data_IF_815447463577
#
_entry.id   IF_815447463577
#
_cell.length_a   1.000
_cell.length_b   1.000
_cell.length_c   1.000
_cell.angle_alpha   90.00
_cell.angle_beta   90.00
_cell.angle_gamma   90.00
#
_symmetry.space_group_name_H-M   'P 1'
#
loop_
_entity.id
_entity.type
_entity.pdbx_description
1 polymer ?
#
# COMPACT_ATOMS: atom_id res chain seq x y z
N UNK A 1 -26.62 8.79 49.72
CA UNK A 1 -25.30 8.11 49.42
C UNK A 1 -24.16 10.18 49.11
N UNK A 2 -23.82 9.35 49.63
CA UNK A 2 -22.84 11.19 50.68
C UNK A 2 -21.43 10.82 49.84
N UNK A 3 -21.07 11.69 48.76
CA UNK A 3 -19.80 11.17 47.91
C UNK A 3 -19.29 12.30 48.51
N UNK A 4 -18.60 11.71 48.97
CA UNK A 4 -16.73 12.03 50.36
C UNK A 4 -15.87 12.94 49.27
N UNK A 5 -15.77 14.16 49.88
CA UNK A 5 -14.87 15.22 49.10
C UNK A 5 -13.93 14.56 48.38
N UNK A 6 -13.00 13.62 48.85
CA UNK A 6 -11.85 12.76 48.44
C UNK A 6 -12.49 12.55 47.26
N UNK A 7 -13.88 11.36 46.89
CA UNK A 7 -14.25 11.18 45.83
C UNK A 7 -14.34 12.06 44.52
N UNK A 8 -14.63 13.26 45.08
CA UNK A 8 -14.49 14.24 44.20
C UNK A 8 -13.30 14.87 43.75
N UNK A 9 -12.00 14.83 44.31
CA UNK A 9 -10.63 15.06 44.16
C UNK A 9 -10.80 13.77 43.01
N UNK A 10 -10.39 13.12 43.92
CA UNK A 10 -9.86 11.90 42.65
C UNK A 10 -10.05 11.95 41.37
N UNK A 11 -11.95 12.17 41.32
CA UNK A 11 -12.42 11.98 40.04
C UNK A 11 -11.78 13.50 39.45
N UNK A 12 -11.65 14.73 39.63
CA UNK A 12 -10.97 15.79 39.09
C UNK A 12 -9.50 15.15 38.46
N UNK A 13 -8.66 14.71 39.51
CA UNK A 13 -7.15 14.56 38.91
C UNK A 13 -7.59 13.19 37.95
N UNK A 14 -8.54 12.30 37.75
CA UNK A 14 -8.51 11.60 37.13
C UNK A 14 -8.74 11.88 35.27
N UNK A 15 -9.80 13.07 35.59
CA UNK A 15 -10.28 14.00 34.32
C UNK A 15 -8.90 14.59 33.68
N UNK A 16 -8.29 15.39 34.80
CA UNK A 16 -6.93 16.12 34.28
C UNK A 16 -6.02 15.12 33.54
N UNK A 17 -5.46 13.99 34.19
CA UNK A 17 -5.12 13.29 33.64
C UNK A 17 -5.15 12.74 32.07
N UNK A 18 -6.55 12.32 32.17
CA UNK A 18 -7.02 11.63 30.90
C UNK A 18 -6.44 12.55 29.80
N UNK A 19 -7.18 14.59 29.94
CA UNK A 19 -6.97 15.69 29.05
C UNK A 19 -5.57 15.31 28.71
N UNK A 20 -4.51 15.40 29.63
CA UNK A 20 -3.40 15.80 29.68
C UNK A 20 -2.61 14.33 28.79
N UNK A 21 -2.91 13.55 28.88
CA UNK A 21 -2.66 12.14 27.95
C UNK A 21 -3.33 12.25 26.31
N UNK A 22 -4.04 12.61 26.18
CA UNK A 22 -4.66 13.15 25.25
C UNK A 22 -3.94 14.46 24.24
N UNK A 23 -3.72 14.81 24.82
CA UNK A 23 -2.47 16.17 24.55
C UNK A 23 -1.48 15.86 24.09
N UNK A 24 -0.70 15.07 24.84
CA UNK A 24 0.97 14.82 24.88
C UNK A 24 0.44 13.50 23.93
N UNK A 25 -0.15 12.70 23.58
CA UNK A 25 -0.29 11.54 22.91
C UNK A 25 0.32 12.12 21.56
N UNK A 26 1.77 11.73 21.03
CA UNK A 26 1.99 12.03 19.69
C UNK A 26 0.94 11.79 18.05
N UNK A 27 -0.09 10.90 18.40
CA UNK A 27 -0.87 10.26 17.55
C UNK A 27 -1.92 11.14 17.00
N UNK A 28 -2.13 12.32 18.29
CA UNK A 28 -3.22 13.15 17.52
C UNK A 28 -2.49 14.80 17.29
N UNK A 29 -0.82 14.92 17.42
CA UNK A 29 -0.17 15.66 16.60
C UNK A 29 -0.06 15.48 15.10
N UNK A 30 -1.07 16.36 14.23
CA UNK A 30 -1.52 16.41 13.13
C UNK A 30 0.37 16.21 12.44
N UNK A 31 0.81 15.28 12.34
CA UNK A 31 2.04 15.16 11.37
C UNK A 31 1.92 15.96 10.30
N UNK A 32 2.37 17.48 10.47
CA UNK A 32 2.30 18.83 9.29
C UNK A 32 3.19 17.68 8.29
N UNK A 33 2.25 17.05 7.40
CA UNK A 33 2.77 16.52 6.02
C UNK A 33 4.00 17.49 5.44
N UNK A 34 4.89 17.29 5.42
CA UNK A 34 6.40 17.75 5.04
C UNK A 34 6.53 17.64 3.37
N UNK A 35 5.12 18.15 3.05
CA UNK A 35 5.27 18.86 1.68
C UNK A 35 5.74 19.41 0.85
N UNK A 36 6.84 19.75 1.38
CA UNK A 36 8.09 20.19 0.76
C UNK A 36 9.73 19.81 0.84
N UNK A 37 9.86 18.45 0.30
CA UNK A 37 10.44 17.84 0.41
C UNK A 37 10.48 17.95 -1.32
N UNK A 38 11.36 19.34 -1.89
CA UNK A 38 11.42 19.28 -3.44
C UNK A 38 12.93 19.42 -2.78
N UNK A 39 13.71 18.41 -2.59
CA UNK A 39 15.08 18.15 -2.88
C UNK A 39 15.23 18.32 -4.74
N UNK A 40 15.49 20.14 -5.02
CA UNK A 40 16.42 20.73 -6.24
C UNK A 40 17.50 19.46 -6.52
N UNK A 41 17.39 18.40 -7.44
CA UNK A 41 18.44 17.35 -7.54
C UNK A 41 18.62 15.93 -7.16
N UNK A 42 17.45 15.54 -6.93
CA UNK A 42 17.48 13.84 -6.49
C UNK A 42 16.96 13.79 -7.66
N UNK A 43 17.64 12.45 -8.65
CA UNK A 43 17.01 12.04 -10.14
C UNK A 43 16.32 10.93 -9.32
N UNK A 44 14.82 10.72 -9.74
CA UNK A 44 13.90 10.06 -8.91
C UNK A 44 13.87 8.73 -9.80
N UNK A 45 13.84 7.57 -8.55
CA UNK A 45 14.28 6.16 -8.76
C UNK A 45 13.42 5.55 -9.67
N UNK A 46 14.01 4.54 -10.56
CA UNK A 46 12.59 3.68 -11.33
C UNK A 46 12.02 2.71 -10.26
N UNK A 47 10.78 2.66 -10.37
CA UNK A 47 10.02 2.02 -9.33
C UNK A 47 9.23 0.42 -9.98
N UNK A 48 9.26 -0.48 -8.88
CA UNK A 48 8.35 -1.38 -9.71
C UNK A 48 7.19 -1.36 -8.63
N UNK A 49 6.09 -1.42 -9.26
CA UNK A 49 5.15 -1.95 -8.39
C UNK A 49 4.13 -3.07 -8.40
N UNK A 50 4.53 -3.67 -6.95
CA UNK A 50 3.80 -5.16 -6.84
C UNK A 50 2.51 -4.92 -6.72
N UNK A 51 1.25 -5.46 -7.29
CA UNK A 51 0.01 -5.61 -7.09
C UNK A 51 -0.32 -6.94 -7.01
N UNK A 52 -1.24 -7.18 -5.30
CA UNK A 52 -1.47 -8.45 -5.07
C UNK A 52 -2.65 -8.79 -5.46
N UNK A 53 -3.28 -9.52 -5.77
CA UNK A 53 -4.46 -9.78 -7.01
C UNK A 53 -5.47 -11.09 -6.20
N UNK A 54 -5.38 -11.03 -4.81
CA UNK A 54 -5.91 -11.93 -4.03
C UNK A 54 -7.01 -11.57 -3.59
N UNK A 55 -8.06 -12.19 -4.35
CA UNK A 55 -9.95 -12.43 -4.18
C UNK A 55 -10.05 -11.19 -4.73
N UNK A 56 -9.04 -10.04 -5.73
CA UNK A 56 -9.76 -8.96 -6.37
C UNK A 56 -9.89 -8.61 -7.27
N UNK A 57 -9.82 -9.94 -8.51
CA UNK A 57 -9.75 -9.83 -9.70
C UNK A 57 -10.89 -8.75 -10.32
N UNK A 58 -11.73 -8.69 -10.38
CA UNK A 58 -12.70 -7.37 -10.70
C UNK A 58 -11.96 -6.33 -10.72
N UNK A 59 -11.70 -6.19 -9.35
CA UNK A 59 -10.97 -4.80 -9.15
C UNK A 59 -9.63 -4.44 -9.82
N UNK A 60 -8.95 -5.54 -9.99
CA UNK A 60 -7.37 -5.47 -10.69
C UNK A 60 -7.96 -5.35 -11.90
N UNK A 61 -9.07 -5.00 -12.75
CA UNK A 61 -9.37 -5.24 -14.35
C UNK A 61 -9.84 -3.85 -14.51
N UNK A 62 -10.30 -2.84 -13.32
CA UNK A 62 -10.90 -1.49 -13.47
C UNK A 62 -9.17 -0.87 -12.97
N UNK A 63 -8.48 -1.63 -12.41
CA UNK A 63 -7.40 -0.52 -11.42
C UNK A 63 -5.67 -0.66 -12.78
N UNK A 64 -5.91 -1.92 -13.17
CA UNK A 64 -4.70 -1.81 -13.93
C UNK A 64 -4.70 -0.98 -15.21
N UNK A 65 -5.36 -0.13 -15.90
CA UNK A 65 -5.10 0.73 -16.53
C UNK A 65 -4.80 1.98 -15.96
N UNK A 66 -5.74 2.31 -14.90
CA UNK A 66 -5.16 3.62 -14.43
C UNK A 66 -3.54 3.83 -13.71
N UNK A 67 -2.78 2.48 -13.47
CA UNK A 67 -1.58 1.97 -13.03
C UNK A 67 -0.81 2.35 -14.69
N UNK A 68 -1.39 1.71 -15.76
CA UNK A 68 -0.45 2.45 -16.61
C UNK A 68 -0.57 3.66 -17.21
N UNK A 69 -1.48 4.30 -16.73
CA UNK A 69 -1.44 5.44 -17.07
C UNK A 69 -1.04 6.56 -16.23
N UNK A 70 0.19 5.98 -15.42
CA UNK A 70 0.95 7.03 -14.06
C UNK A 70 1.73 7.45 -14.95
N UNK A 71 2.27 8.91 -14.78
CA UNK A 71 3.11 9.82 -15.34
C UNK A 71 4.36 10.11 -14.67
N UNK A 72 5.01 8.86 -14.87
CA UNK A 72 7.15 8.64 -13.69
C UNK A 72 7.47 8.67 -15.05
N UNK A 73 8.24 9.92 -14.90
CA UNK A 73 9.55 9.82 -16.35
C UNK A 73 10.69 8.96 -15.93
N UNK A 74 11.06 8.28 -14.30
CA UNK A 74 11.87 7.16 -14.38
C UNK A 74 11.91 5.96 -14.67
N UNK A 75 10.65 6.15 -14.99
CA UNK A 75 9.92 4.59 -15.62
C UNK A 75 9.63 3.26 -14.36
N UNK A 76 8.49 2.87 -14.63
CA UNK A 76 8.20 2.03 -13.69
C UNK A 76 8.06 0.60 -14.07
N UNK A 77 8.14 -0.28 -13.63
CA UNK A 77 7.39 -1.46 -13.59
C UNK A 77 5.67 -2.31 -13.10
N UNK A 78 4.94 -3.22 -13.62
CA UNK A 78 3.77 -3.90 -12.90
C UNK A 78 4.03 -5.61 -12.56
N UNK A 79 4.05 -5.60 -11.41
CA UNK A 79 4.16 -6.77 -11.39
C UNK A 79 3.02 -7.99 -10.54
N UNK A 80 2.31 -8.21 -11.44
CA UNK A 80 0.76 -8.43 -10.59
C UNK A 80 1.31 -10.39 -9.93
N UNK A 81 0.84 -10.28 -8.86
CA UNK A 81 1.12 -11.24 -8.20
C UNK A 81 -0.28 -12.18 -7.94
N UNK A 82 -0.27 -13.56 -8.15
CA UNK A 82 -1.80 -14.50 -8.47
C UNK A 82 -1.77 -15.83 -8.03
N UNK A 83 -2.37 -16.26 -8.32
CA UNK A 83 -3.02 -17.80 -7.93
C UNK A 83 -2.61 -18.40 -9.18
N UNK A 84 -1.60 -19.88 -9.07
CA UNK A 84 -1.12 -20.46 -10.44
C UNK A 84 -2.71 -21.36 -11.03
N UNK A 85 -3.40 -21.16 -12.33
CA UNK A 85 -4.18 -21.76 -12.67
C UNK A 85 -5.83 -20.65 -12.41
N UNK A 86 -5.88 -19.53 -11.79
CA UNK A 86 -7.01 -18.34 -11.82
C UNK A 86 -7.37 -18.54 -13.52
N UNK A 87 -7.83 -18.72 -13.69
CA UNK A 87 -8.84 -18.11 -14.93
C UNK A 87 -9.27 -17.14 -14.84
N UNK A 88 -10.21 -16.20 -14.23
CA UNK A 88 -10.28 -15.24 -14.46
C UNK A 88 -9.11 -14.15 -14.10
N UNK A 89 -8.25 -14.40 -13.60
CA UNK A 89 -7.11 -13.86 -13.63
C UNK A 89 -6.27 -13.79 -14.72
N UNK A 90 -5.73 -14.64 -15.12
CA UNK A 90 -5.58 -15.36 -16.75
C UNK A 90 -6.55 -14.42 -17.90
N UNK A 91 -7.65 -14.41 -17.53
CA UNK A 91 -8.34 -13.88 -18.64
C UNK A 91 -8.07 -12.25 -18.48
N UNK A 92 -7.87 -11.58 -17.68
CA UNK A 92 -7.86 -10.05 -17.16
C UNK A 92 -6.54 -9.55 -17.80
N UNK A 93 -5.53 -10.90 -16.97
CA UNK A 93 -4.15 -10.25 -17.60
C UNK A 93 -3.52 -10.48 -19.09
N UNK A 94 -4.58 -11.70 -19.67
CA UNK A 94 -4.47 -11.58 -21.50
C UNK A 94 -4.88 -10.24 -22.39
N UNK A 95 -5.62 -9.66 -21.61
CA UNK A 95 -6.19 -7.90 -22.44
C UNK A 95 -5.30 -7.13 -22.42
N UNK A 96 -4.22 -7.46 -21.56
CA UNK A 96 -2.77 -6.07 -21.20
C UNK A 96 -1.48 -6.72 -21.44
N UNK A 97 -1.42 -8.08 -22.16
CA UNK A 97 -0.61 -9.02 -22.13
C UNK A 97 0.57 -8.05 -23.32
N UNK A 98 -0.13 -7.26 -24.36
CA UNK A 98 0.81 -6.21 -25.23
C UNK A 98 1.94 -4.95 -24.30
N UNK A 99 1.28 -5.18 -22.91
CA UNK A 99 2.16 -3.63 -21.64
C UNK A 99 3.71 -4.22 -21.68
N UNK A 100 4.76 -3.83 -22.27
CA UNK A 100 5.95 -3.99 -22.03
C UNK A 100 6.24 -3.74 -20.44
N UNK A 101 5.55 -3.37 -19.58
CA UNK A 101 6.07 -2.91 -18.59
C UNK A 101 5.30 -4.19 -17.23
N UNK A 102 4.06 -4.71 -17.92
CA UNK A 102 3.60 -5.94 -17.43
C UNK A 102 4.13 -7.21 -17.06
N UNK A 103 4.88 -7.33 -16.17
CA UNK A 103 5.00 -9.04 -15.52
C UNK A 103 3.79 -9.38 -14.39
N UNK A 104 4.21 -10.96 -14.45
CA UNK A 104 3.13 -11.89 -13.72
C UNK A 104 4.08 -12.78 -13.39
N UNK A 105 3.55 -12.94 -11.63
CA UNK A 105 3.96 -14.39 -10.61
C UNK A 105 3.16 -14.87 -10.16
N UNK A 106 3.28 -16.22 -9.79
CA UNK A 106 2.36 -17.13 -9.56
C UNK A 106 3.05 -17.20 -8.48
N UNK A 107 1.74 -17.79 -7.49
CA UNK A 107 1.56 -18.34 -6.08
C UNK A 107 1.79 -19.99 -6.30
N UNK A 108 2.59 -20.73 -5.87
CA UNK A 108 2.26 -22.09 -5.95
C UNK A 108 0.83 -22.79 -5.42
N UNK A 109 -0.03 -23.86 -6.21
CA UNK A 109 -1.35 -24.13 -5.28
C UNK A 109 -0.87 -24.64 -3.46
N UNK A 110 0.01 -25.15 -3.37
CA UNK A 110 0.65 -25.43 -1.74
C UNK A 110 1.38 -24.82 -1.58
N UNK A 111 1.36 -23.85 -0.30
CA UNK A 111 2.25 -23.81 0.36
C UNK A 111 1.73 -23.96 1.97
N UNK A 112 2.69 -24.65 2.25
CA UNK A 112 2.64 -25.50 3.80
C UNK A 112 3.01 -24.47 4.73
N UNK A 113 4.15 -23.80 4.73
CA UNK A 113 4.89 -22.77 5.48
C UNK A 113 4.60 -21.26 5.75
N UNK A 114 3.76 -20.79 4.59
CA UNK A 114 3.82 -19.38 4.87
C UNK A 114 2.49 -19.18 4.25
N UNK A 115 1.74 -18.29 5.15
CA UNK A 115 0.12 -17.67 4.84
C UNK A 115 0.56 -17.14 3.25
N UNK A 116 -0.85 -17.19 2.97
CA UNK A 116 -0.85 -16.96 1.14
C UNK A 116 -0.50 -15.11 0.90
N UNK A 117 -0.69 -14.47 1.91
CA UNK A 117 -0.71 -12.84 1.83
C UNK A 117 1.48 -12.60 2.00
N UNK A 118 1.70 -13.16 2.49
CA UNK A 118 3.42 -13.20 2.98
C UNK A 118 4.13 -13.73 1.70
N UNK A 119 3.39 -14.68 1.15
CA UNK A 119 4.12 -15.48 0.52
C UNK A 119 3.82 -14.55 -1.09
N UNK A 120 2.92 -13.85 -1.05
CA UNK A 120 2.65 -13.22 -2.36
C UNK A 120 3.82 -11.90 -2.21
N UNK A 121 3.74 -11.28 -1.42
CA UNK A 121 4.48 -10.19 -1.12
C UNK A 121 5.93 -10.52 -1.04
N UNK A 122 6.50 -11.83 -0.41
CA UNK A 122 8.17 -12.41 -0.83
C UNK A 122 8.27 -12.46 -2.16
N UNK A 123 7.43 -13.17 -3.27
CA UNK A 123 7.37 -13.41 -4.46
C UNK A 123 7.42 -11.91 -5.73
N UNK A 124 6.58 -11.13 -5.20
CA UNK A 124 6.43 -10.14 -5.94
C UNK A 124 7.92 -9.15 -5.78
N UNK A 125 8.32 -9.03 -4.31
CA UNK A 125 9.38 -8.80 -4.39
C UNK A 125 10.61 -9.41 -4.97
N UNK A 126 10.57 -10.58 -4.90
CA UNK A 126 11.77 -11.40 -5.54
C UNK A 126 11.62 -11.20 -7.39
N UNK A 127 10.57 -10.60 -7.93
CA UNK A 127 9.97 -10.64 -8.88
C UNK A 127 10.64 -9.07 -9.21
N UNK A 128 10.61 -7.98 -8.27
CA UNK A 128 11.12 -6.89 -8.71
C UNK A 128 12.00 -6.40 -9.35
N UNK A 129 12.74 -5.75 -10.60
CA UNK A 129 13.49 -6.01 -11.55
C UNK A 129 14.40 -3.99 -10.84
N UNK A 130 13.90 -2.90 -10.17
CA UNK A 130 14.09 -2.23 -9.53
C UNK A 130 14.37 -2.30 -8.13
N UNK A 131 14.98 -1.64 -7.18
CA UNK A 131 15.72 -1.24 -5.86
C UNK A 131 14.26 -1.10 -5.07
N UNK A 132 13.14 0.31 -5.59
CA UNK A 132 12.27 0.64 -5.17
C UNK A 132 10.94 0.10 -5.51
N UNK A 133 10.29 -0.55 -4.71
CA UNK A 133 9.32 -1.41 -4.25
C UNK A 133 7.89 -0.66 -3.58
N UNK A 134 7.03 -0.45 -4.51
CA UNK A 134 5.57 -0.11 -3.91
C UNK A 134 4.44 -1.45 -3.41
N UNK A 135 4.31 -1.81 -2.95
CA UNK A 135 2.96 -2.99 -2.60
C UNK A 135 1.48 -1.90 -2.73
N UNK A 136 1.24 -2.89 -3.97
CA UNK A 136 -0.50 -2.20 -3.64
C UNK A 136 -1.87 -3.12 -3.53
N UNK A 137 -2.51 -3.54 -3.18
CA UNK A 137 -3.78 -4.11 -2.83
C UNK A 137 -4.44 -3.99 -4.58
N UNK A 138 -4.50 -5.28 -5.15
CA UNK A 138 -5.75 -5.10 -5.85
C UNK A 138 -7.36 -4.40 -6.11
N UNK A 139 -7.40 -3.85 -4.66
CA UNK A 139 -8.85 -3.55 -4.12
C UNK A 139 -8.53 -1.99 -4.29
N UNK A 140 -7.40 -1.00 -4.36
CA UNK A 140 -6.69 0.09 -4.03
C UNK A 140 -6.65 0.77 -5.62
N UNK A 141 -7.16 1.87 -5.89
CA UNK A 141 -6.46 2.33 -7.33
C UNK A 141 -5.38 3.42 -7.12
N UNK A 142 -4.65 3.95 -7.81
CA UNK A 142 -3.83 5.25 -7.32
C UNK A 142 -4.93 6.52 -7.26
N UNK A 143 -4.66 7.45 -6.54
CA UNK A 143 -5.20 8.32 -6.84
C UNK A 143 -5.31 9.50 -7.49
N UNK A 144 -4.16 9.48 -8.63
CA UNK A 144 -4.03 10.69 -9.72
C UNK A 144 -3.06 9.70 -10.45
N UNK A 145 -3.12 10.15 -11.91
CA UNK A 145 -2.13 10.11 -12.59
C UNK A 145 -0.70 10.22 -12.07
N UNK A 146 -0.37 10.98 -11.29
CA UNK A 146 0.95 11.33 -10.60
C UNK A 146 1.13 10.59 -9.37
N UNK A 147 0.23 9.48 -8.87
CA UNK A 147 0.14 9.20 -7.70
C UNK A 147 1.78 8.50 -7.49
N UNK A 148 2.40 7.70 -8.18
CA UNK A 148 3.46 7.18 -8.02
C UNK A 148 4.86 8.47 -7.62
N UNK A 149 4.83 10.04 -8.98
CA UNK A 149 5.57 10.98 -8.25
C UNK A 149 5.52 11.25 -7.20
N UNK A 150 4.11 11.47 -6.68
CA UNK A 150 4.27 11.41 -5.15
C UNK A 150 4.57 10.58 -4.38
N UNK A 151 5.24 9.55 -4.30
CA UNK A 151 5.54 8.58 -3.28
C UNK A 151 7.17 8.53 -3.15
N UNK A 152 7.78 8.66 -4.08
CA UNK A 152 8.65 8.74 -4.57
C UNK A 152 9.56 10.01 -4.33
#
# INVERSE_FOLDING_TARGET
MLIDNITIIICIVVLLLTVVSIVANPFFRSVKSNRSYKEEGCELPPITVVVLSQNYVEALDKHLPLLFEQDYAPGFEVIVVGEKGDLDLEAVLGKYADHKNLYTTYIPKRSLFMSKPKLSASLGIKAAHNEWIVMLNASCAPASDKWLQSIA
#
